data_IF_575871707304
#
_entry.id   IF_575871707304
#
_cell.length_a   1.000
_cell.length_b   1.000
_cell.length_c   1.000
_cell.angle_alpha   90.00
_cell.angle_beta   90.00
_cell.angle_gamma   90.00
#
_symmetry.space_group_name_H-M   'P 1'
#
loop_
_entity.id
_entity.type
_entity.pdbx_description
1 polymer ?
#
# COMPACT_ATOMS: atom_id res chain seq x y z
N UNK A 1 73.71 11.70 -35.83
CA UNK A 1 72.50 11.36 -34.85
C UNK A 1 72.25 10.16 -34.63
N UNK A 2 72.66 10.06 -33.25
CA UNK A 2 72.47 8.66 -33.33
C UNK A 2 71.20 8.32 -31.90
N UNK A 3 70.29 6.99 -32.36
CA UNK A 3 69.51 6.84 -31.97
C UNK A 3 69.45 5.46 -31.21
N UNK A 4 69.79 5.57 -30.20
CA UNK A 4 69.56 4.21 -29.04
C UNK A 4 68.27 3.60 -28.67
N UNK A 5 67.98 2.70 -28.38
CA UNK A 5 66.97 1.92 -28.52
C UNK A 5 67.48 1.14 -27.29
N UNK A 6 66.93 1.27 -26.01
CA UNK A 6 67.11 0.48 -24.76
C UNK A 6 66.03 -1.04 -24.77
N UNK A 7 66.67 -2.20 -24.72
CA UNK A 7 65.95 -3.22 -24.26
C UNK A 7 64.86 -3.36 -23.00
N UNK A 8 63.56 -3.69 -23.26
CA UNK A 8 62.29 -3.16 -22.13
C UNK A 8 62.45 -4.87 -21.73
N UNK A 9 63.23 -5.08 -20.45
CA UNK A 9 63.23 -6.41 -19.63
C UNK A 9 61.88 -6.70 -19.40
N UNK A 10 62.17 -8.83 -19.79
CA UNK A 10 61.20 -9.44 -19.91
C UNK A 10 60.00 -9.53 -18.28
N UNK A 11 61.05 -9.20 -17.13
CA UNK A 11 60.18 -9.33 -16.17
C UNK A 11 58.89 -8.44 -15.58
N UNK A 12 58.95 -7.39 -16.36
CA UNK A 12 57.94 -6.78 -15.96
C UNK A 12 56.15 -7.02 -16.47
N UNK A 13 56.56 -7.87 -17.24
CA UNK A 13 55.17 -8.67 -18.57
C UNK A 13 54.66 -9.49 -17.59
N UNK A 14 55.45 -10.29 -16.99
CA UNK A 14 55.09 -11.11 -15.38
C UNK A 14 54.44 -10.92 -14.76
N UNK A 15 54.59 -9.71 -13.77
CA UNK A 15 54.53 -8.92 -12.64
C UNK A 15 53.10 -8.33 -12.98
N UNK A 16 53.11 -8.07 -14.40
CA UNK A 16 51.20 -7.31 -15.06
C UNK A 16 50.63 -8.27 -14.85
N UNK A 17 50.94 -9.17 -15.46
CA UNK A 17 49.89 -9.99 -15.64
C UNK A 17 49.11 -10.82 -14.33
N UNK A 18 50.53 -11.18 -13.35
CA UNK A 18 49.97 -10.99 -11.58
C UNK A 18 49.14 -10.22 -10.95
N UNK A 19 49.73 -9.05 -11.53
CA UNK A 19 48.70 -8.43 -10.82
C UNK A 19 47.40 -8.04 -11.65
N UNK A 20 47.06 -8.56 -12.17
CA UNK A 20 45.53 -8.15 -13.54
C UNK A 20 45.28 -9.74 -13.14
N UNK A 21 45.71 -11.21 -12.67
CA UNK A 21 44.84 -12.10 -11.94
C UNK A 21 44.53 -11.55 -10.62
N UNK A 22 45.49 -10.84 -9.74
CA UNK A 22 44.99 -10.51 -8.87
C UNK A 22 44.05 -9.82 -8.34
N UNK A 23 43.66 -8.64 -9.09
CA UNK A 23 42.66 -7.78 -9.32
C UNK A 23 41.28 -8.66 -9.91
N UNK A 24 41.39 -9.37 -11.01
CA UNK A 24 39.88 -10.35 -11.18
C UNK A 24 39.75 -11.24 -10.10
N UNK A 25 40.88 -11.65 -9.14
CA UNK A 25 40.00 -12.84 -8.28
C UNK A 25 39.29 -11.66 -7.27
N UNK A 26 40.02 -10.30 -6.99
CA UNK A 26 39.53 -9.54 -5.73
C UNK A 26 38.28 -9.05 -6.03
N UNK A 27 38.33 -9.46 -7.13
CA UNK A 27 36.63 -8.49 -7.78
C UNK A 27 35.64 -9.58 -7.58
N UNK A 28 35.81 -10.84 -8.16
CA UNK A 28 35.33 -11.61 -8.12
C UNK A 28 34.46 -12.32 -6.63
N UNK A 29 35.48 -12.02 -5.85
CA UNK A 29 35.02 -12.10 -4.48
C UNK A 29 34.11 -11.05 -4.01
N UNK A 30 34.19 -9.85 -4.34
CA UNK A 30 33.17 -8.76 -4.06
C UNK A 30 31.78 -8.99 -4.24
N UNK A 31 31.66 -10.16 -5.55
CA UNK A 31 30.57 -10.09 -6.25
C UNK A 31 29.37 -10.72 -5.29
N UNK A 32 30.42 -11.86 -4.39
CA UNK A 32 29.63 -12.70 -3.22
C UNK A 32 29.46 -11.37 -2.17
N UNK A 33 28.94 -10.60 -1.71
CA UNK A 33 28.70 -9.60 -0.91
C UNK A 33 27.88 -8.98 -1.88
N UNK A 34 27.03 -8.96 -2.84
CA UNK A 34 25.80 -8.28 -3.30
C UNK A 34 24.59 -9.47 -2.84
N UNK A 35 24.49 -9.27 -1.35
CA UNK A 35 23.20 -10.01 -0.76
C UNK A 35 21.93 -9.28 -1.37
N UNK A 36 21.54 -10.43 -2.13
CA UNK A 36 20.10 -9.78 -2.82
C UNK A 36 19.41 -9.19 -1.27
N UNK A 37 18.76 -8.32 -1.10
CA UNK A 37 17.73 -7.62 0.18
C UNK A 37 16.77 -8.34 -1.18
N UNK A 38 16.53 -9.40 -0.62
CA UNK A 38 14.69 -9.96 -0.79
C UNK A 38 13.90 -8.93 -0.94
N UNK A 39 13.36 -8.21 -2.35
CA UNK A 39 12.29 -7.35 -2.55
C UNK A 39 11.54 -8.29 -2.66
N UNK A 40 10.69 -8.08 -0.85
CA UNK A 40 9.80 -9.05 -1.17
C UNK A 40 8.17 -8.36 -1.70
N UNK A 41 8.41 -8.67 -3.34
CA UNK A 41 7.12 -8.29 -3.68
C UNK A 41 6.13 -8.90 -3.70
N UNK A 42 6.09 -8.86 -2.38
CA UNK A 42 4.44 -9.88 -2.13
C UNK A 42 3.14 -9.34 -2.57
N UNK A 43 2.36 -9.58 -2.89
CA UNK A 43 1.14 -9.24 -3.83
C UNK A 43 0.10 -9.27 -2.44
N UNK A 44 -0.36 -8.31 -2.35
CA UNK A 44 -1.14 -7.49 -0.93
C UNK A 44 -2.57 -8.37 -1.68
N UNK A 45 -3.37 -8.74 -0.80
CA UNK A 45 -5.18 -9.02 -0.87
C UNK A 45 -5.71 -8.65 0.07
N UNK A 46 -7.10 -8.19 -0.22
CA UNK A 46 -7.74 -8.23 0.43
C UNK A 46 -8.77 -9.20 0.77
N UNK A 47 -9.74 -9.52 1.41
CA UNK A 47 -10.56 -10.58 1.27
C UNK A 47 -11.76 -9.99 2.09
N UNK A 48 -13.39 -9.78 1.41
CA UNK A 48 -14.23 -9.05 2.13
C UNK A 48 -15.38 -9.38 1.82
N UNK A 49 -16.55 -9.98 2.56
CA UNK A 49 -17.73 -11.00 1.95
C UNK A 49 -17.68 -11.46 0.77
N UNK A 50 -16.72 -12.10 0.38
CA UNK A 50 -16.23 -13.16 -0.27
C UNK A 50 -15.64 -12.46 -1.52
N UNK A 51 -15.30 -11.03 -1.48
CA UNK A 51 -14.70 -10.92 -2.48
C UNK A 51 -13.25 -10.16 -2.19
N UNK A 52 -12.56 -10.07 -3.53
CA UNK A 52 -11.26 -10.15 -3.22
C UNK A 52 -10.78 -9.07 -4.20
N UNK A 53 -10.12 -8.05 -3.42
CA UNK A 53 -9.25 -6.80 -3.61
C UNK A 53 -7.95 -6.98 -3.62
N UNK A 54 -7.31 -6.41 -4.90
CA UNK A 54 -6.11 -6.38 -5.23
C UNK A 54 -4.89 -4.87 -5.10
N UNK A 55 -4.42 -5.55 -3.91
CA UNK A 55 -3.55 -4.33 -3.40
C UNK A 55 -2.71 -3.84 -3.95
N UNK A 56 -1.77 -4.69 -5.08
CA UNK A 56 0.00 -4.54 -5.05
C UNK A 56 -0.03 -3.49 -5.38
N UNK A 57 -0.75 -2.27 -6.67
CA UNK A 57 -0.59 -0.94 -7.30
C UNK A 57 -1.35 0.01 -6.15
N UNK A 58 -1.75 -0.26 -5.44
CA UNK A 58 -2.62 0.61 -4.34
C UNK A 58 -1.98 1.72 -3.74
N UNK A 59 -1.31 3.01 -4.01
CA UNK A 59 -1.07 3.92 -3.52
C UNK A 59 -1.99 4.48 -2.27
N UNK A 60 -3.39 4.92 -2.39
CA UNK A 60 -4.16 5.50 -1.78
C UNK A 60 -5.28 5.20 -1.08
N UNK A 61 -5.11 5.39 -0.12
CA UNK A 61 -6.44 4.53 0.79
C UNK A 61 -7.17 5.74 1.19
N UNK A 62 -8.64 5.77 1.08
CA UNK A 62 -9.47 6.91 1.86
C UNK A 62 -10.61 6.13 1.85
N UNK A 63 -11.25 6.78 3.10
CA UNK A 63 -12.81 6.14 3.67
C UNK A 63 -14.01 7.40 3.26
N UNK A 64 -15.24 6.88 2.21
CA UNK A 64 -16.42 7.59 2.25
C UNK A 64 -17.16 7.44 2.98
N UNK A 65 -18.13 8.04 3.55
CA UNK A 65 -19.36 8.23 4.37
C UNK A 65 -20.49 8.84 3.73
N UNK A 66 -21.87 8.31 2.79
CA UNK A 66 -22.59 9.16 2.43
C UNK A 66 -23.73 8.60 2.82
N UNK A 67 -24.70 9.50 2.79
CA UNK A 67 -26.13 9.37 3.08
C UNK A 67 -27.03 9.53 1.94
N UNK A 68 -27.83 8.39 1.46
CA UNK A 68 -28.77 9.02 0.33
C UNK A 68 -30.19 9.66 1.30
N UNK A 69 -31.12 10.63 1.12
CA UNK A 69 -31.93 10.99 2.01
C UNK A 69 -33.49 10.18 1.16
N UNK A 70 -34.23 10.18 1.85
CA UNK A 70 -35.39 10.09 1.06
C UNK A 70 -36.03 10.52 -0.56
N UNK A 71 -35.84 12.32 -0.48
CA UNK A 71 -35.87 12.87 -1.21
C UNK A 71 -34.86 12.64 -2.68
N UNK A 72 -33.95 11.58 -2.41
CA UNK A 72 -32.73 11.19 -3.47
C UNK A 72 -31.79 11.99 -3.38
N UNK A 73 -31.63 12.75 -2.48
CA UNK A 73 -30.20 13.56 -2.32
C UNK A 73 -29.19 12.85 -1.82
N UNK A 74 -27.78 13.17 -2.06
CA UNK A 74 -26.78 12.10 -1.11
C UNK A 74 -26.39 13.39 -0.67
N UNK A 75 -26.17 13.00 0.32
CA UNK A 75 -24.91 13.55 1.63
C UNK A 75 -23.81 13.40 1.57
N UNK A 76 -22.54 14.15 1.35
CA UNK A 76 -21.25 13.91 2.59
C UNK A 76 -20.95 13.72 3.75
N UNK A 77 -21.05 12.75 4.48
CA UNK A 77 -21.56 12.48 5.82
C UNK A 77 -20.15 11.83 6.40
N UNK A 78 -19.01 12.69 5.97
CA UNK A 78 -17.67 11.73 6.44
C UNK A 78 -17.48 13.66 7.26
N UNK A 79 -17.13 12.85 8.77
CA UNK A 79 -16.66 13.15 9.47
C UNK A 79 -18.23 14.56 10.54
N UNK A 80 -19.12 14.19 10.13
CA UNK A 80 -20.59 14.57 10.58
C UNK A 80 -20.54 13.70 12.13
N UNK A 81 -20.86 14.73 12.68
CA UNK A 81 -21.49 14.51 14.54
C UNK A 81 -22.74 14.22 14.29
N UNK A 82 -23.03 13.53 16.00
CA UNK A 82 -24.29 13.09 16.33
C UNK A 82 -25.37 14.50 15.86
N UNK A 83 -25.05 15.79 15.89
CA UNK A 83 -25.82 16.59 15.93
C UNK A 83 -26.36 16.80 14.30
N UNK A 84 -25.10 16.61 13.74
CA UNK A 84 -25.33 17.16 12.11
C UNK A 84 -26.13 16.06 11.48
N UNK A 85 -25.84 14.97 11.86
CA UNK A 85 -26.76 13.19 11.25
C UNK A 85 -28.17 13.63 12.03
N UNK A 86 -27.83 13.98 12.98
CA UNK A 86 -29.41 13.83 13.74
C UNK A 86 -30.31 14.74 13.12
N UNK A 87 -30.14 16.55 13.07
CA UNK A 87 -30.67 16.85 12.05
C UNK A 87 -31.29 16.55 10.37
N UNK A 88 -30.34 15.97 9.71
CA UNK A 88 -30.71 15.54 8.62
C UNK A 88 -31.50 14.14 9.11
N UNK A 89 -31.55 13.49 9.96
CA UNK A 89 -33.14 12.30 10.42
C UNK A 89 -33.74 13.34 10.54
N UNK A 90 -33.92 14.34 11.28
CA UNK A 90 -35.12 15.08 11.28
C UNK A 90 -35.82 15.52 10.19
N UNK A 91 -35.32 15.78 9.18
CA UNK A 91 -35.47 16.25 8.20
C UNK A 91 -35.96 15.34 7.08
N UNK A 92 -35.53 14.12 7.18
CA UNK A 92 -36.14 12.90 6.32
C UNK A 92 -35.26 11.06 6.76
N UNK A 93 -36.07 10.86 7.28
CA UNK A 93 -35.97 9.34 8.02
C UNK A 93 -36.85 8.66 7.64
N UNK A 94 -36.13 7.29 6.87
CA UNK A 94 -34.64 6.83 7.07
C UNK A 94 -33.59 7.33 6.25
N UNK A 95 -32.40 7.41 6.59
CA UNK A 95 -31.43 7.72 5.68
C UNK A 95 -30.68 6.50 5.49
N UNK A 96 -30.44 6.38 4.06
CA UNK A 96 -29.50 5.07 3.43
C UNK A 96 -28.13 5.38 3.20
N UNK A 97 -27.44 4.90 4.42
CA UNK A 97 -25.98 5.07 4.87
C UNK A 97 -25.31 3.98 3.75
N UNK A 98 -24.39 4.63 3.24
CA UNK A 98 -23.02 4.04 2.64
C UNK A 98 -22.00 4.00 3.43
N UNK A 99 -21.10 3.11 3.85
CA UNK A 99 -19.73 3.56 4.25
C UNK A 99 -18.82 2.49 3.57
N UNK A 100 -17.44 2.97 2.56
CA UNK A 100 -16.77 2.38 1.94
C UNK A 100 -15.37 2.66 2.02
N UNK A 101 -14.36 2.18 1.87
CA UNK A 101 -12.78 2.21 1.72
C UNK A 101 -12.72 2.42 0.25
N UNK A 102 -12.40 3.35 -0.51
CA UNK A 102 -11.38 3.60 -1.44
C UNK A 102 -10.03 3.39 -1.91
N UNK A 103 -9.80 2.81 -3.03
CA UNK A 103 -8.56 1.67 -2.64
C UNK A 103 -8.00 2.59 -4.55
N UNK A 104 -7.69 3.59 -4.74
CA UNK A 104 -7.25 4.03 -5.82
C UNK A 104 -8.58 3.88 -7.34
N UNK A 105 -8.70 3.62 -7.95
CA UNK A 105 -9.97 2.55 -8.56
C UNK A 105 -10.90 1.26 -8.00
N UNK A 106 -10.55 1.53 -7.24
CA UNK A 106 -11.46 0.31 -6.58
C UNK A 106 -11.96 0.52 -5.30
N UNK A 107 -13.20 -0.01 -5.25
CA UNK A 107 -14.40 0.66 -4.20
C UNK A 107 -14.61 -0.93 -3.57
N UNK A 108 -14.47 -0.19 -2.21
CA UNK A 108 -15.12 -1.93 -1.20
C UNK A 108 -16.01 -1.12 -0.52
N UNK A 109 -17.39 -1.34 -1.00
CA UNK A 109 -18.31 -1.01 -0.42
C UNK A 109 -18.56 -2.17 1.61
N UNK A 110 -18.13 -1.15 2.71
CA UNK A 110 -17.97 -2.04 4.08
C UNK A 110 -19.31 -2.51 4.40
N UNK A 111 -20.34 -1.21 4.53
CA UNK A 111 -21.62 -1.59 5.45
C UNK A 111 -22.60 -0.25 4.56
N UNK A 112 -23.39 -0.83 3.69
CA UNK A 112 -24.65 -0.09 3.35
C UNK A 112 -26.27 -0.54 4.25
N UNK A 113 -26.37 0.64 4.71
CA UNK A 113 -28.02 0.14 5.57
C UNK A 113 -28.85 1.43 6.06
N UNK A 114 -29.66 1.72 6.12
CA UNK A 114 -30.73 2.69 6.42
C UNK A 114 -30.47 2.68 7.96
N UNK A 115 -30.61 4.21 8.00
CA UNK A 115 -30.60 4.03 9.97
C UNK A 115 -31.45 5.32 10.07
N UNK A 116 -32.22 5.15 11.33
CA UNK A 116 -33.03 6.09 11.91
C UNK A 116 -32.62 6.76 13.11
N UNK A 117 -31.35 6.16 13.76
CA UNK A 117 -30.79 7.09 14.42
C UNK A 117 -29.31 7.46 14.49
N UNK A 118 -29.04 8.62 15.46
CA UNK A 118 -27.31 8.74 15.10
C UNK A 118 -26.48 7.99 15.85
N UNK A 119 -26.62 7.16 16.88
CA UNK A 119 -26.37 6.07 17.12
C UNK A 119 -25.35 5.14 16.18
N UNK A 120 -26.67 4.49 15.01
CA UNK A 120 -26.44 3.16 14.29
C UNK A 120 -25.39 4.51 13.25
N UNK A 121 -25.33 5.27 13.01
CA UNK A 121 -24.36 6.18 12.44
C UNK A 121 -23.45 5.95 13.02
N UNK A 122 -23.10 6.89 13.78
CA UNK A 122 -22.09 6.34 14.97
C UNK A 122 -21.45 4.97 14.97
N UNK A 123 -21.89 3.85 15.02
CA UNK A 123 -21.28 2.83 15.24
C UNK A 123 -20.89 2.70 13.59
N UNK A 124 -21.51 2.32 12.65
CA UNK A 124 -21.38 2.38 11.43
C UNK A 124 -19.51 3.07 10.92
N UNK A 125 -19.91 4.25 11.20
CA UNK A 125 -18.17 4.81 10.87
C UNK A 125 -17.19 3.87 11.96
N UNK A 126 -17.55 4.04 13.61
CA UNK A 126 -16.59 3.23 14.47
C UNK A 126 -16.18 2.13 13.50
N UNK A 127 -17.25 0.88 13.23
CA UNK A 127 -16.42 -0.15 12.63
C UNK A 127 -15.55 -0.12 11.25
N UNK A 128 -16.16 0.86 10.19
CA UNK A 128 -15.79 1.40 9.13
C UNK A 128 -14.05 1.55 9.75
N UNK A 129 -14.09 2.81 10.46
CA UNK A 129 -12.55 3.04 10.77
C UNK A 129 -11.51 2.30 11.61
N UNK A 130 -12.48 1.06 12.05
CA UNK A 130 -11.87 0.21 12.76
C UNK A 130 -10.92 -0.73 11.40
N UNK A 131 -12.11 -1.22 10.52
CA UNK A 131 -11.46 -2.12 9.08
C UNK A 131 -10.47 -1.27 8.06
N UNK A 132 -10.63 -0.11 8.21
CA UNK A 132 -9.27 1.21 8.08
C UNK A 132 -8.24 1.13 8.32
N UNK A 133 -8.31 0.99 9.93
CA UNK A 133 -7.38 0.85 10.60
C UNK A 133 -6.14 -0.73 10.27
N UNK A 134 -6.87 -1.45 10.20
CA UNK A 134 -6.42 -2.73 10.23
C UNK A 134 -5.87 -2.86 9.04
N UNK A 135 -6.54 -2.23 7.90
CA UNK A 135 -5.69 -2.11 6.19
C UNK A 135 -4.69 -1.54 6.32
N UNK A 136 -4.40 -0.08 6.85
CA UNK A 136 -3.42 0.70 7.02
C UNK A 136 -2.27 -0.40 7.92
N UNK A 137 -2.43 -0.64 8.67
CA UNK A 137 -1.41 -1.98 9.08
C UNK A 137 -1.21 -2.90 8.53
N UNK A 138 -2.11 -3.51 7.64
CA UNK A 138 -1.78 -4.73 6.83
C UNK A 138 -0.87 -3.94 5.66
N UNK A 139 -0.98 -2.85 4.57
CA UNK A 139 -0.45 -2.27 3.88
C UNK A 139 1.18 -2.15 4.91
N UNK A 140 1.22 -1.78 5.62
CA UNK A 140 2.66 -1.23 6.22
C UNK A 140 3.37 -2.80 6.75
N UNK A 141 2.57 -3.78 7.17
CA UNK A 141 3.09 -4.70 7.31
C UNK A 141 4.01 -5.42 6.48
N UNK A 142 5.33 -5.51 5.78
CA UNK A 142 6.07 -6.00 4.62
C UNK A 142 5.83 -7.62 4.90
N UNK A 143 5.60 -8.69 5.60
CA UNK A 143 5.28 -9.45 5.26
C UNK A 143 3.95 -10.24 5.27
N UNK A 144 2.89 -9.64 5.56
CA UNK A 144 1.76 -10.20 5.49
C UNK A 144 1.24 -9.83 4.07
N UNK A 145 0.52 -10.97 3.44
CA UNK A 145 0.34 -10.95 1.79
C UNK A 145 -1.28 -10.99 1.46
N UNK A 146 -1.75 -11.32 2.97
CA UNK A 146 -3.40 -11.32 2.91
C UNK A 146 -4.09 -11.01 4.14
N UNK A 147 -5.02 -9.81 3.99
CA UNK A 147 -6.40 -9.43 5.24
C UNK A 147 -7.36 -10.25 4.90
N UNK A 148 -8.04 -10.71 6.03
CA UNK A 148 -9.41 -11.42 5.68
C UNK A 148 -10.44 -10.08 6.55
N UNK A 149 -11.10 -9.38 5.80
CA UNK A 149 -11.85 -8.50 7.39
C UNK A 149 -12.82 -9.10 7.02
N UNK A 150 -13.35 -8.92 8.51
CA UNK A 150 -15.16 -9.78 8.58
C UNK A 150 -16.20 -8.67 8.53
#
# INVERSE_FOLDING_TARGET
MISSQAPITGRSLNNAKRLAVFLLAVCFLSLAGCGSTKVYTANKTITYKGDLYNMSNVQKISTRVEGRLPNGDVRNMKGMDSKAVGALLKEGSPILVTTAVDMDSQEMVYERRSITRSSEFSSMVKRMQSASKKISRFMANKKSTQLRLK
#
